data_IF_336973721639
#
_entry.id   IF_336973721639
#
_cell.length_a   1.000
_cell.length_b   1.000
_cell.length_c   1.000
_cell.angle_alpha   90.00
_cell.angle_beta   90.00
_cell.angle_gamma   90.00
#
_symmetry.space_group_name_H-M   'P 1'
#
loop_
_entity.id
_entity.type
_entity.pdbx_description
1 polymer ?
#
# COMPACT_ATOMS: atom_id res chain seq x y z
N UNK A 1 20.05 35.71 57.61
CA UNK A 1 20.17 37.24 57.62
C UNK A 1 21.61 37.58 57.05
N UNK A 2 21.84 38.44 56.72
CA UNK A 2 22.08 39.01 55.03
C UNK A 2 22.29 37.45 54.08
N UNK A 3 23.67 38.09 53.53
CA UNK A 3 24.37 38.93 52.31
C UNK A 3 22.78 39.26 51.49
N UNK A 4 23.10 40.17 50.58
CA UNK A 4 23.95 41.13 49.53
C UNK A 4 25.07 40.50 48.78
N UNK A 5 24.58 41.60 47.82
CA UNK A 5 25.58 40.93 46.06
C UNK A 5 26.07 42.39 46.02
N UNK A 6 27.72 42.55 45.60
CA UNK A 6 28.24 43.24 44.96
C UNK A 6 29.46 43.18 44.71
N UNK A 7 30.76 42.76 43.59
CA UNK A 7 30.61 43.56 42.57
C UNK A 7 30.77 42.75 41.35
N UNK A 8 31.74 42.60 40.26
CA UNK A 8 33.02 44.15 40.04
C UNK A 8 32.71 43.42 39.01
N UNK A 9 34.29 43.73 37.66
CA UNK A 9 34.17 43.57 36.48
C UNK A 9 35.85 42.45 36.01
N UNK A 10 35.69 41.73 34.88
CA UNK A 10 37.56 41.68 34.23
C UNK A 10 36.90 41.78 32.58
N UNK A 11 37.59 42.34 32.06
CA UNK A 11 37.99 41.83 30.64
C UNK A 11 38.44 40.59 29.77
N UNK A 12 38.39 40.45 28.29
CA UNK A 12 39.28 41.01 27.45
C UNK A 12 38.94 40.32 26.03
N UNK A 13 39.07 40.84 24.77
CA UNK A 13 38.69 40.76 23.57
C UNK A 13 39.53 39.46 22.94
N UNK A 14 38.70 38.50 22.01
CA UNK A 14 39.14 37.75 20.72
C UNK A 14 38.86 38.09 19.79
N UNK A 15 39.34 37.74 18.58
CA UNK A 15 39.12 38.06 17.30
C UNK A 15 38.10 36.94 16.12
N UNK A 16 37.66 37.19 15.18
CA UNK A 16 36.90 36.30 14.55
C UNK A 16 38.14 35.49 13.61
N UNK A 17 37.47 34.61 13.11
CA UNK A 17 38.24 33.90 12.17
C UNK A 17 37.24 33.11 10.67
N UNK A 18 38.35 33.03 9.35
CA UNK A 18 37.59 32.57 8.32
C UNK A 18 38.51 31.03 7.83
N UNK A 19 38.40 30.86 6.63
CA UNK A 19 38.39 28.98 6.68
C UNK A 19 39.61 28.46 6.72
N UNK A 20 39.57 27.58 6.92
CA UNK A 20 41.00 26.41 7.29
C UNK A 20 40.75 25.29 5.88
N UNK A 21 41.65 25.85 5.37
CA UNK A 21 42.14 25.00 3.76
C UNK A 21 43.74 24.74 4.69
N UNK A 22 43.41 22.69 4.72
CA UNK A 22 44.73 22.43 4.79
C UNK A 22 45.01 21.06 3.93
N UNK A 23 46.02 20.99 3.63
CA UNK A 23 46.24 19.86 2.56
C UNK A 23 46.99 18.92 3.32
N UNK A 24 46.16 17.79 3.00
CA UNK A 24 47.38 16.38 3.20
C UNK A 24 48.02 15.46 2.27
N UNK A 25 49.11 14.87 2.60
CA UNK A 25 50.27 14.58 1.48
C UNK A 25 50.19 12.93 0.95
N UNK A 26 49.72 12.57 0.63
CA UNK A 26 49.61 11.16 -0.42
C UNK A 26 50.13 10.44 -0.98
N UNK A 27 51.41 11.56 -1.18
CA UNK A 27 52.12 10.58 -2.41
C UNK A 27 52.80 9.31 -2.40
N UNK A 28 51.81 8.31 -3.00
CA UNK A 28 52.30 6.78 -3.11
C UNK A 28 51.72 6.64 -4.47
N UNK A 29 52.85 6.63 -5.70
CA UNK A 29 52.73 5.97 -6.79
C UNK A 29 51.68 5.49 -7.20
N UNK A 30 51.13 5.97 -8.21
CA UNK A 30 50.83 5.56 -9.91
C UNK A 30 51.68 4.85 -10.83
N UNK A 31 51.64 3.30 -10.24
CA UNK A 31 52.56 2.10 -11.08
C UNK A 31 51.69 1.69 -12.07
N UNK A 32 51.73 2.53 -12.98
CA UNK A 32 51.08 1.92 -14.32
C UNK A 32 51.61 0.79 -14.96
N UNK A 33 50.69 -0.40 -14.65
CA UNK A 33 50.58 -1.53 -15.22
C UNK A 33 50.40 -1.64 -16.52
N UNK A 34 50.55 -0.87 -17.80
CA UNK A 34 50.33 -1.77 -19.35
C UNK A 34 51.10 -2.58 -19.67
N UNK A 35 50.81 -4.09 -19.06
CA UNK A 35 50.92 -5.31 -19.83
C UNK A 35 49.63 -5.97 -19.12
N UNK A 36 49.02 -6.39 -20.24
CA UNK A 36 49.06 -7.36 -21.44
C UNK A 36 49.92 -8.84 -21.36
N UNK A 37 49.44 -9.79 -22.08
CA UNK A 37 49.68 -10.64 -21.58
C UNK A 37 49.03 -11.30 -20.21
N UNK A 38 47.86 -12.44 -20.59
CA UNK A 38 47.47 -13.62 -21.11
C UNK A 38 45.75 -13.34 -21.20
N UNK A 39 45.84 -13.53 -22.28
CA UNK A 39 44.45 -13.33 -23.09
C UNK A 39 43.50 -15.17 -22.73
N UNK A 40 42.68 -15.01 -21.34
CA UNK A 40 41.95 -16.23 -21.18
C UNK A 40 40.54 -16.07 -22.28
N UNK A 41 41.11 -16.79 -23.63
CA UNK A 41 40.07 -16.73 -24.51
C UNK A 41 38.18 -16.89 -23.94
N UNK A 42 37.45 -16.82 -24.55
CA UNK A 42 36.13 -17.55 -25.24
C UNK A 42 35.42 -17.99 -24.21
N UNK A 43 35.66 -17.89 -22.89
CA UNK A 43 34.45 -18.14 -21.93
C UNK A 43 33.02 -17.34 -22.01
N UNK A 44 32.12 -17.40 -23.22
CA UNK A 44 31.55 -16.99 -23.62
C UNK A 44 30.61 -15.86 -22.11
N UNK A 45 30.73 -15.03 -21.79
CA UNK A 45 29.79 -14.72 -20.67
C UNK A 45 28.23 -14.29 -21.29
N UNK A 46 27.47 -15.01 -21.09
CA UNK A 46 25.82 -14.85 -21.24
C UNK A 46 25.60 -14.08 -21.29
N UNK A 47 24.63 -13.50 -22.26
CA UNK A 47 24.40 -12.35 -22.65
C UNK A 47 23.25 -12.11 -21.29
N UNK A 48 23.29 -11.03 -21.17
CA UNK A 48 22.06 -10.12 -20.12
C UNK A 48 20.63 -10.52 -20.24
N UNK A 49 20.19 -10.62 -21.56
CA UNK A 49 19.19 -11.37 -22.11
C UNK A 49 18.61 -12.95 -21.69
N UNK A 50 20.39 -13.09 -22.16
CA UNK A 50 19.78 -15.12 -21.76
C UNK A 50 19.83 -15.48 -20.20
N UNK A 51 20.89 -14.25 -19.32
CA UNK A 51 20.93 -14.54 -18.39
C UNK A 51 19.38 -13.98 -17.40
N UNK A 52 18.63 -13.09 -18.03
CA UNK A 52 17.33 -12.81 -17.93
C UNK A 52 16.47 -13.79 -17.98
N UNK A 53 16.51 -14.35 -19.49
CA UNK A 53 15.89 -15.52 -19.39
C UNK A 53 16.17 -17.08 -19.00
N UNK A 54 16.97 -17.33 -17.83
CA UNK A 54 17.42 -17.85 -17.55
C UNK A 54 16.67 -18.01 -16.00
N UNK A 55 16.76 -16.63 -15.42
CA UNK A 55 16.38 -16.23 -13.81
C UNK A 55 14.91 -16.16 -14.21
N UNK A 56 14.06 -15.66 -15.36
CA UNK A 56 12.72 -16.12 -15.51
C UNK A 56 12.02 -17.36 -15.71
N UNK A 57 13.04 -18.68 -15.26
CA UNK A 57 12.25 -19.77 -15.40
C UNK A 57 12.36 -20.28 -14.02
N UNK A 58 12.87 -19.61 -13.29
CA UNK A 58 12.72 -19.51 -11.31
C UNK A 58 11.50 -20.30 -10.90
N UNK A 59 11.06 -20.56 -9.64
CA UNK A 59 9.80 -20.86 -9.07
C UNK A 59 9.64 -20.51 -7.80
N UNK A 60 10.58 -19.60 -7.64
CA UNK A 60 10.56 -18.31 -6.32
C UNK A 60 11.58 -17.75 -6.61
N UNK A 61 10.54 -16.25 -6.07
CA UNK A 61 11.17 -14.86 -6.61
C UNK A 61 12.41 -14.40 -5.32
N UNK A 62 12.44 -15.12 -4.33
CA UNK A 62 13.37 -15.17 -3.48
C UNK A 62 15.01 -16.09 -4.03
N UNK A 63 14.72 -16.94 -5.09
CA UNK A 63 16.00 -17.63 -5.50
C UNK A 63 16.11 -16.22 -6.72
N UNK A 64 15.41 -15.62 -7.25
CA UNK A 64 15.78 -14.43 -8.20
C UNK A 64 16.92 -13.21 -7.24
N UNK A 65 15.90 -13.01 -6.39
CA UNK A 65 16.02 -12.07 -5.17
C UNK A 65 17.96 -12.69 -4.59
N UNK A 66 18.36 -14.10 -4.06
CA UNK A 66 19.66 -14.62 -3.96
C UNK A 66 20.45 -14.51 -5.48
N UNK A 67 19.98 -14.28 -5.93
CA UNK A 67 21.19 -14.62 -7.14
C UNK A 67 21.25 -13.07 -7.83
N UNK A 68 20.49 -12.07 -7.61
CA UNK A 68 20.74 -10.54 -7.83
C UNK A 68 22.14 -10.43 -6.82
N UNK A 69 21.68 -10.72 -5.47
CA UNK A 69 22.70 -10.57 -4.36
C UNK A 69 24.11 -10.92 -4.52
N UNK A 70 24.45 -11.85 -6.02
CA UNK A 70 25.62 -12.71 -6.23
C UNK A 70 26.93 -11.44 -6.46
N UNK A 71 26.76 -10.56 -7.71
CA UNK A 71 27.11 -10.10 -7.80
C UNK A 71 26.53 -8.49 -8.93
N UNK A 72 27.38 -7.58 -8.91
CA UNK A 72 26.35 -6.27 -9.41
C UNK A 72 26.35 -6.24 -11.09
N UNK A 73 26.57 -7.53 -11.99
CA UNK A 73 26.13 -7.46 -13.22
C UNK A 73 24.29 -8.53 -12.69
N UNK A 74 24.71 -9.32 -12.26
CA UNK A 74 23.34 -10.11 -12.18
C UNK A 74 22.11 -9.19 -11.61
N UNK A 75 22.61 -8.33 -10.32
CA UNK A 75 21.46 -6.83 -9.73
C UNK A 75 21.19 -5.94 -10.97
N UNK A 76 22.01 -6.03 -11.57
CA UNK A 76 21.83 -5.05 -12.61
C UNK A 76 20.66 -5.57 -13.75
N UNK A 77 20.92 -6.78 -14.04
CA UNK A 77 19.80 -7.46 -15.14
C UNK A 77 18.43 -7.60 -14.49
N UNK A 78 18.47 -8.09 -13.29
CA UNK A 78 17.40 -8.34 -12.53
C UNK A 78 16.13 -6.35 -12.07
N UNK A 79 17.43 -5.84 -12.07
CA UNK A 79 16.62 -4.98 -11.71
C UNK A 79 16.47 -3.59 -13.18
N UNK A 80 17.22 -4.37 -14.54
CA UNK A 80 17.03 -3.45 -15.77
C UNK A 80 15.71 -4.36 -16.24
N UNK A 81 15.16 -5.72 -15.99
CA UNK A 81 14.39 -6.99 -16.68
C UNK A 81 13.26 -6.90 -15.31
N UNK A 82 13.14 -6.59 -14.69
CA UNK A 82 12.33 -6.02 -13.58
C UNK A 82 10.92 -6.60 -13.32
N UNK A 83 10.43 -5.81 -15.07
CA UNK A 83 9.17 -5.85 -14.96
C UNK A 83 8.65 -7.00 -16.08
N UNK A 84 9.93 -7.69 -16.60
CA UNK A 84 9.43 -8.76 -17.26
C UNK A 84 9.93 -10.08 -16.31
N UNK A 85 10.84 -10.21 -15.52
CA UNK A 85 11.06 -10.94 -14.67
C UNK A 85 9.76 -11.28 -13.68
N UNK A 86 8.88 -10.12 -13.22
CA UNK A 86 7.91 -10.04 -12.60
C UNK A 86 6.59 -10.93 -12.83
N UNK A 87 6.61 -11.17 -14.62
CA UNK A 87 5.56 -11.55 -15.53
C UNK A 87 5.91 -12.92 -15.73
N UNK A 88 6.79 -13.59 -15.41
CA UNK A 88 7.68 -15.19 -16.06
C UNK A 88 7.66 -15.92 -14.48
N UNK A 89 7.74 -15.14 -13.08
CA UNK A 89 8.04 -15.50 -12.13
C UNK A 89 6.10 -15.68 -11.52
N UNK A 90 5.78 -16.98 -10.75
CA UNK A 90 4.49 -16.79 -10.17
C UNK A 90 4.29 -15.98 -9.32
N UNK A 91 3.32 -15.89 -8.84
CA UNK A 91 3.04 -15.01 -7.59
C UNK A 91 4.12 -15.68 -6.23
N UNK A 92 4.34 -15.12 -5.10
CA UNK A 92 4.85 -15.39 -4.11
C UNK A 92 4.11 -16.10 -3.27
N UNK A 93 4.68 -17.34 -3.64
CA UNK A 93 3.64 -18.67 -2.51
C UNK A 93 4.53 -18.53 -0.81
N UNK A 94 4.45 -17.85 -0.40
CA UNK A 94 4.67 -17.20 0.96
C UNK A 94 4.62 -15.99 0.85
N UNK A 95 4.55 -15.34 2.28
CA UNK A 95 4.13 -14.00 2.74
C UNK A 95 5.84 -13.41 2.63
N UNK A 96 6.06 -12.46 1.96
CA UNK A 96 7.20 -11.37 2.18
C UNK A 96 6.99 -10.08 2.59
N UNK A 97 6.83 -10.32 4.39
CA UNK A 97 7.20 -8.88 4.51
C UNK A 97 7.63 -7.73 4.71
N UNK A 98 8.87 -8.25 3.70
CA UNK A 98 9.66 -6.89 2.84
C UNK A 98 9.21 -6.34 2.26
N UNK A 99 7.85 -6.78 1.23
CA UNK A 99 6.92 -5.85 0.54
C UNK A 99 5.82 -4.92 1.10
N UNK A 100 6.02 -4.74 2.45
CA UNK A 100 5.44 -3.65 3.20
C UNK A 100 6.10 -2.39 3.31
N UNK A 101 5.81 -1.38 2.58
CA UNK A 101 6.68 0.06 2.98
C UNK A 101 5.95 1.21 3.68
N UNK A 102 4.58 0.67 4.47
CA UNK A 102 4.76 1.71 5.15
C UNK A 102 2.56 2.11 4.90
N UNK A 103 2.64 3.32 5.34
CA UNK A 103 0.73 3.87 5.60
C UNK A 103 0.45 4.96 4.97
N UNK A 104 0.04 5.15 4.17
CA UNK A 104 -0.82 6.60 3.72
C UNK A 104 -1.69 6.78 4.62
N UNK A 105 -1.76 8.03 5.35
CA UNK A 105 -3.53 8.59 5.75
C UNK A 105 -3.10 9.90 5.33
N UNK A 106 -4.27 10.51 6.30
CA UNK A 106 -4.72 11.97 6.25
C UNK A 106 -5.04 12.14 7.85
N UNK A 107 -4.67 13.37 8.24
CA UNK A 107 -4.71 13.50 9.56
C UNK A 107 -6.52 14.30 9.47
N UNK A 108 -6.62 14.38 10.93
CA UNK A 108 -7.80 15.02 11.34
C UNK A 108 -7.32 16.45 11.23
N UNK A 109 -8.67 17.07 10.97
CA UNK A 109 -8.71 18.83 10.71
C UNK A 109 -8.50 19.44 12.28
N UNK A 110 -8.65 18.79 13.22
CA UNK A 110 -8.06 19.04 14.59
C UNK A 110 -6.20 19.27 14.82
N UNK A 111 -5.82 18.79 13.67
CA UNK A 111 -5.04 18.80 14.08
C UNK A 111 -3.47 20.00 13.68
N UNK A 112 -2.80 20.47 14.94
CA UNK A 112 -2.29 21.44 14.86
C UNK A 112 -1.09 21.83 14.06
N UNK A 113 -1.65 22.02 12.69
CA UNK A 113 -0.75 22.69 11.98
C UNK A 113 -0.44 23.70 12.14
N UNK A 114 1.10 23.95 12.03
CA UNK A 114 1.36 25.38 12.89
C UNK A 114 0.95 26.28 12.26
N UNK A 115 0.05 27.17 12.65
CA UNK A 115 -0.81 28.27 12.08
C UNK A 115 0.10 29.82 11.80
N UNK A 116 0.42 29.83 10.76
CA UNK A 116 1.22 31.15 10.17
C UNK A 116 0.00 32.18 10.12
N UNK A 117 0.13 32.81 10.85
CA UNK A 117 -0.87 33.83 11.23
C UNK A 117 -0.46 34.87 9.54
N UNK A 118 -1.82 34.81 9.08
CA UNK A 118 -1.90 35.70 7.80
C UNK A 118 -2.70 34.88 6.47
N UNK A 119 -2.58 33.45 6.50
CA UNK A 119 -4.03 33.17 5.48
C UNK A 119 -5.36 32.93 5.52
N UNK A 120 -5.98 33.30 4.66
CA UNK A 120 -7.31 33.33 5.04
C UNK A 120 -7.82 32.17 4.37
N UNK A 121 -6.96 31.23 3.92
CA UNK A 121 -7.60 29.86 3.30
C UNK A 121 -7.15 29.05 4.41
N UNK A 122 -8.26 28.22 4.55
CA UNK A 122 -7.89 26.18 5.41
C UNK A 122 -6.30 26.20 4.66
N UNK A 123 -5.22 25.63 5.46
CA UNK A 123 -4.13 24.90 5.00
C UNK A 123 -4.74 23.72 4.02
N UNK A 124 -4.49 23.49 2.89
CA UNK A 124 -4.14 22.61 2.00
C UNK A 124 -3.80 21.26 2.26
N UNK A 125 -4.66 20.21 2.74
CA UNK A 125 -4.10 18.59 2.99
C UNK A 125 -3.90 18.08 1.94
N UNK A 126 -2.20 17.23 2.40
CA UNK A 126 -1.93 16.56 1.67
C UNK A 126 -1.73 14.98 2.40
N UNK A 127 -2.03 13.92 1.41
CA UNK A 127 -1.42 12.38 2.15
C UNK A 127 -0.07 12.29 2.60
N UNK A 128 -0.35 11.75 4.42
CA UNK A 128 0.82 11.86 4.81
C UNK A 128 1.40 10.57 5.16
N UNK A 129 2.27 10.00 4.41
CA UNK A 129 2.91 8.70 4.66
C UNK A 129 3.89 8.41 6.00
N UNK A 130 3.59 6.89 6.23
CA UNK A 130 4.68 6.67 7.38
C UNK A 130 5.43 5.38 6.55
N UNK A 131 6.55 4.87 7.21
CA UNK A 131 7.42 4.29 6.73
C UNK A 131 7.51 3.49 7.45
N UNK A 132 7.75 1.71 7.29
CA UNK A 132 7.90 0.97 7.88
C UNK A 132 9.35 0.97 8.18
N UNK A 133 10.16 0.39 9.44
CA UNK A 133 11.60 0.52 9.78
C UNK A 133 12.18 -0.23 8.85
N UNK A 134 11.64 -1.37 8.44
CA UNK A 134 12.41 -2.38 7.26
C UNK A 134 12.67 -1.67 6.03
N UNK A 135 11.27 -0.81 5.36
CA UNK A 135 11.76 0.20 4.23
C UNK A 135 12.13 1.35 3.95
N UNK A 136 12.11 1.93 5.69
CA UNK A 136 13.00 3.68 5.29
C UNK A 136 13.96 3.55 4.46
N UNK A 137 14.75 2.56 4.06
CA UNK A 137 15.97 2.43 3.21
C UNK A 137 15.65 2.86 1.58
N UNK A 138 14.04 2.34 1.68
CA UNK A 138 13.96 2.36 0.13
C UNK A 138 13.21 3.40 -0.13
N UNK A 139 12.99 4.20 0.77
CA UNK A 139 12.42 6.00 0.62
C UNK A 139 13.38 6.34 0.75
N UNK A 140 13.95 6.95 -0.35
CA UNK A 140 15.08 7.80 -0.85
C UNK A 140 14.19 9.67 -1.24
N UNK A 141 14.21 10.75 -0.91
CA UNK A 141 13.61 11.54 -1.01
C UNK A 141 13.40 11.83 -2.64
N UNK A 142 14.36 11.61 -3.48
CA UNK A 142 14.00 11.48 -5.05
C UNK A 142 12.87 10.32 -5.57
N UNK A 143 12.75 9.56 -4.50
CA UNK A 143 11.75 8.67 -5.14
C UNK A 143 10.34 9.02 -4.70
N UNK A 144 10.03 9.77 -3.72
CA UNK A 144 8.83 9.99 -3.06
C UNK A 144 8.58 11.24 -2.73
N UNK A 145 9.73 12.41 -3.08
CA UNK A 145 9.11 13.46 -3.40
C UNK A 145 8.86 13.99 -4.74
N UNK A 146 9.12 13.15 -6.17
CA UNK A 146 8.04 13.29 -7.31
C UNK A 146 7.11 13.72 -7.02
N UNK A 147 5.56 12.08 -6.77
CA UNK A 147 4.19 12.89 -7.09
C UNK A 147 3.65 13.71 -5.70
N UNK A 148 4.44 13.77 -4.49
CA UNK A 148 4.17 14.48 -3.55
C UNK A 148 4.41 16.20 -3.72
N UNK A 149 5.69 16.45 -4.44
CA UNK A 149 6.15 17.80 -4.39
C UNK A 149 6.37 18.35 -6.01
N UNK A 150 6.17 17.36 -6.65
CA UNK A 150 6.09 17.82 -8.67
C UNK A 150 4.73 17.24 -9.32
N UNK A 151 4.08 18.33 -9.67
CA UNK A 151 4.44 19.60 -10.30
C UNK A 151 3.74 20.77 -9.84
N UNK A 152 3.94 21.87 -10.15
CA UNK A 152 3.24 23.44 -9.30
C UNK A 152 1.25 23.43 -9.41
N UNK A 153 1.24 22.17 -10.38
CA UNK A 153 -0.27 22.50 -10.65
C UNK A 153 -0.97 22.26 -9.84
N UNK A 154 -0.85 21.57 -8.00
CA UNK A 154 -1.74 21.71 -7.11
C UNK A 154 -2.34 20.26 -6.99
N UNK A 155 -2.71 19.11 -7.90
CA UNK A 155 -2.87 17.88 -8.38
C UNK A 155 -3.46 17.12 -6.85
N UNK A 156 -1.93 17.58 -6.32
CA UNK A 156 -2.35 15.84 -5.29
C UNK A 156 -2.97 17.26 -3.69
N UNK A 157 -3.48 18.59 -3.93
CA UNK A 157 -4.03 19.42 -2.72
C UNK A 157 -5.37 18.79 -2.51
N UNK A 158 -5.43 18.42 -1.54
CA UNK A 158 -6.54 17.91 -0.23
C UNK A 158 -7.38 16.20 -0.87
N UNK A 159 -6.00 15.75 -1.84
CA UNK A 159 -6.11 14.53 -2.14
C UNK A 159 -6.74 13.71 -1.13
N UNK A 160 -7.12 12.05 -1.28
CA UNK A 160 -6.85 11.11 0.18
C UNK A 160 -7.15 10.03 -0.47
N UNK A 161 -6.13 9.48 -0.34
CA UNK A 161 -5.78 7.85 -0.63
C UNK A 161 -7.21 6.93 -0.25
N UNK A 162 -7.59 5.81 -1.32
CA UNK A 162 -8.71 5.25 -1.09
C UNK A 162 -8.37 4.11 -1.09
N UNK A 163 -7.20 3.31 -1.99
CA UNK A 163 -7.39 1.77 -2.19
C UNK A 163 -5.60 1.69 -2.54
N UNK A 164 -5.10 0.84 -1.88
CA UNK A 164 -3.70 0.00 -2.69
C UNK A 164 -3.82 -1.21 -3.16
N UNK A 165 -2.87 -1.69 -4.41
CA UNK A 165 -2.77 -3.14 -4.42
C UNK A 165 -1.34 -2.92 -5.50
N UNK A 166 -0.60 -4.11 -5.29
CA UNK A 166 0.50 -3.88 -6.09
C UNK A 166 1.57 -3.06 -6.80
N UNK A 167 1.87 -1.89 -5.68
CA UNK A 167 2.56 -1.06 -5.72
C UNK A 167 2.05 -0.19 -6.63
N UNK A 168 0.84 0.30 -6.61
CA UNK A 168 -0.25 1.25 -7.05
C UNK A 168 -1.53 1.56 -5.88
N UNK A 169 -1.72 3.00 -6.04
CA UNK A 169 -2.37 3.52 -5.35
C UNK A 169 -3.08 4.49 -5.50
N UNK A 170 -4.55 4.19 -5.05
CA UNK A 170 -5.38 4.78 -5.60
C UNK A 170 -5.62 6.46 -4.37
N UNK A 171 -5.54 7.17 -5.33
CA UNK A 171 -6.07 8.93 -5.01
C UNK A 171 -7.60 9.69 -5.44
N UNK A 172 -8.10 9.60 -4.54
CA UNK A 172 -9.33 10.80 -4.48
C UNK A 172 -8.87 12.35 -5.00
N UNK A 173 -9.05 13.12 -5.96
CA UNK A 173 -8.42 14.06 -6.20
C UNK A 173 -9.90 15.24 -5.77
N UNK A 174 -9.88 15.87 -4.39
CA UNK A 174 -11.07 17.23 -4.16
C UNK A 174 -10.16 18.29 -4.40
N UNK A 175 -10.82 18.91 -5.81
CA UNK A 175 -10.94 20.35 -6.08
C UNK A 175 -11.23 21.39 -4.79
N UNK A 176 -10.38 22.26 -4.92
CA UNK A 176 -10.20 23.75 -3.90
C UNK A 176 -11.14 24.87 -4.32
N UNK A 177 -12.26 25.19 -3.49
CA UNK A 177 -13.46 26.15 -4.05
C UNK A 177 -14.78 25.27 -4.04
N UNK A 178 -15.60 26.15 -3.20
CA UNK A 178 -17.38 25.82 -2.53
C UNK A 178 -18.08 24.93 -4.27
N UNK A 179 -17.28 25.02 -5.27
CA UNK A 179 -18.15 25.13 -6.74
C UNK A 179 -17.71 23.39 -7.20
N UNK A 180 -17.85 22.56 -6.18
CA UNK A 180 -17.80 20.92 -6.85
C UNK A 180 -18.87 20.71 -8.28
N UNK A 181 -18.04 20.46 -8.96
CA UNK A 181 -18.82 20.21 -10.46
C UNK A 181 -19.48 18.64 -10.43
N UNK A 182 -19.46 18.34 -9.08
CA UNK A 182 -20.78 16.63 -8.92
C UNK A 182 -19.81 15.58 -9.34
N UNK A 183 -18.51 15.77 -9.87
CA UNK A 183 -17.90 14.53 -10.33
C UNK A 183 -16.63 14.03 -9.13
N UNK A 184 -16.88 12.46 -8.96
CA UNK A 184 -15.59 12.13 -8.83
C UNK A 184 -14.62 11.76 -9.89
N UNK A 185 -13.44 12.34 -9.27
CA UNK A 185 -11.90 12.37 -9.58
C UNK A 185 -11.52 11.25 -9.12
N UNK A 186 -10.47 10.58 -9.72
CA UNK A 186 -9.81 9.79 -9.41
C UNK A 186 -7.96 9.84 -9.86
N UNK A 187 -7.02 9.49 -9.26
CA UNK A 187 -5.80 9.10 -9.98
C UNK A 187 -5.32 8.01 -9.20
N UNK A 188 -4.86 7.10 -10.59
CA UNK A 188 -3.87 5.83 -9.73
C UNK A 188 -2.61 6.06 -10.35
N UNK A 189 -1.79 6.01 -9.09
CA UNK A 189 -0.15 6.47 -9.08
C UNK A 189 0.57 4.79 -8.63
N UNK A 190 1.81 4.77 -8.72
CA UNK A 190 2.71 4.09 -8.23
C UNK A 190 3.87 4.95 -7.83
N UNK A 191 4.31 4.70 -6.69
CA UNK A 191 4.78 5.77 -5.91
C UNK A 191 6.37 5.40 -5.66
N UNK A 192 6.31 4.01 -6.08
CA UNK A 192 8.26 3.40 -6.41
C UNK A 192 8.14 3.97 -7.75
N UNK A 193 7.61 4.58 -8.66
CA UNK A 193 8.26 4.66 -9.97
C UNK A 193 7.81 5.66 -10.74
N UNK A 194 6.73 6.49 -9.94
CA UNK A 194 6.74 8.33 -10.52
C UNK A 194 5.20 7.93 -11.56
N UNK A 195 4.82 6.84 -12.22
CA UNK A 195 3.50 6.42 -12.63
C UNK A 195 2.19 6.58 -12.48
N UNK A 196 1.40 7.91 -13.37
CA UNK A 196 0.31 8.18 -12.63
C UNK A 196 -0.74 8.53 -13.71
N UNK A 197 -1.73 7.98 -13.66
CA UNK A 197 -2.63 7.93 -14.18
C UNK A 197 -4.39 8.60 -13.84
N UNK A 198 -4.06 10.08 -14.07
CA UNK A 198 -5.74 10.38 -13.89
C UNK A 198 -6.89 10.43 -14.57
N UNK A 199 -8.20 9.62 -13.76
CA UNK A 199 -8.75 8.85 -14.58
C UNK A 199 -9.99 10.24 -15.09
N UNK A 200 -10.68 9.72 -15.88
CA UNK A 200 -11.80 10.54 -16.49
C UNK A 200 -13.06 10.37 -15.32
N UNK A 201 -13.29 12.24 -15.48
CA UNK A 201 -14.40 11.88 -14.26
C UNK A 201 -15.56 11.31 -13.92
N UNK A 202 -16.02 10.81 -13.36
CA UNK A 202 -17.35 9.86 -12.82
C UNK A 202 -18.41 10.88 -13.21
N UNK A 203 -19.22 11.24 -14.38
CA UNK A 203 -20.47 11.90 -14.07
C UNK A 203 -21.68 11.76 -13.97
N UNK A 204 -21.98 10.88 -12.63
CA UNK A 204 -22.55 10.61 -12.32
C UNK A 204 -24.74 11.77 -12.05
N UNK A 205 -24.39 12.55 -13.03
CA UNK A 205 -25.26 13.65 -13.01
C UNK A 205 -24.84 14.81 -12.03
N UNK A 206 -25.65 15.57 -12.10
CA UNK A 206 -25.32 17.02 -10.87
C UNK A 206 -25.32 16.66 -9.44
N UNK A 207 -24.43 15.51 -9.45
CA UNK A 207 -24.22 15.17 -7.39
C UNK A 207 -23.25 14.13 -7.63
N UNK A 208 -22.14 14.01 -6.98
CA UNK A 208 -21.27 13.24 -6.72
C UNK A 208 -21.69 12.29 -5.92
N UNK A 209 -21.06 10.85 -6.40
CA UNK A 209 -21.30 9.74 -5.04
C UNK A 209 -20.39 10.07 -3.51
N UNK A 210 -21.13 10.13 -2.71
CA UNK A 210 -20.40 11.14 -1.20
C UNK A 210 -19.78 9.85 -0.88
N UNK A 211 -20.14 8.81 -0.97
CA UNK A 211 -19.87 7.07 -0.06
C UNK A 211 -19.71 6.26 -1.21
N UNK A 212 -18.18 5.67 -1.28
CA UNK A 212 -18.17 4.48 -2.14
C UNK A 212 -17.18 3.89 -1.44
N UNK A 213 -17.46 1.94 -1.88
CA UNK A 213 -15.84 1.65 -1.94
C UNK A 213 -15.46 1.27 -3.01
N UNK A 214 -13.96 1.25 -2.91
CA UNK A 214 -13.01 0.77 -4.10
C UNK A 214 -12.34 -0.29 -4.54
N UNK A 215 -11.99 -0.89 -5.25
CA UNK A 215 -11.12 -2.22 -5.60
C UNK A 215 -10.16 -1.35 -6.59
N UNK A 216 -9.12 -1.80 -6.37
CA UNK A 216 -8.49 -1.85 -7.54
C UNK A 216 -7.79 -3.19 -7.94
N UNK A 217 -7.61 -3.79 -8.78
CA UNK A 217 -6.96 -4.67 -9.50
C UNK A 217 -6.18 -4.43 -10.56
N UNK A 218 -4.42 -5.28 -10.71
CA UNK A 218 -3.86 -5.35 -11.36
C UNK A 218 -3.17 -6.14 -12.41
N UNK A 219 -2.46 -6.28 -13.40
CA UNK A 219 -2.04 -8.00 -13.93
C UNK A 219 -1.44 -8.71 -13.37
N UNK A 220 -0.95 -8.41 -11.52
CA UNK A 220 -0.60 -9.43 -10.46
C UNK A 220 -1.73 -10.24 -10.29
N UNK A 221 -3.16 -9.63 -10.72
CA UNK A 221 -4.44 -10.66 -9.97
C UNK A 221 -5.32 -11.53 -10.99
N UNK A 222 -4.41 -11.45 -12.73
CA UNK A 222 -5.33 -12.22 -13.61
C UNK A 222 -3.98 -12.35 -14.80
N UNK A 223 -4.05 -13.54 -14.79
CA UNK A 223 -3.00 -14.05 -15.53
C UNK A 223 -3.32 -13.80 -17.16
N UNK A 224 -4.14 -13.25 -17.66
CA UNK A 224 -4.72 -13.20 -18.80
C UNK A 224 -4.67 -11.35 -19.39
N UNK A 225 -4.47 -10.59 -18.20
CA UNK A 225 -4.10 -9.26 -17.97
C UNK A 225 -2.82 -8.38 -18.09
N UNK A 226 -2.25 -7.63 -18.87
CA UNK A 226 -0.80 -6.66 -19.14
C UNK A 226 -0.29 -6.55 -17.36
N UNK A 227 0.76 -6.65 -16.83
CA UNK A 227 1.11 -6.03 -16.23
C UNK A 227 0.88 -4.48 -15.81
N UNK A 228 1.39 -4.18 -16.98
CA UNK A 228 1.08 -2.35 -16.98
C UNK A 228 -0.95 -2.09 -16.99
N UNK A 229 -1.45 -3.17 -16.89
CA UNK A 229 -3.18 -2.81 -17.01
C UNK A 229 -3.80 -2.76 -16.00
N UNK A 230 -4.97 -1.51 -15.19
CA UNK A 230 -5.51 -2.05 -14.55
C UNK A 230 -6.65 -1.83 -14.35
N UNK A 231 -7.32 -2.28 -13.33
CA UNK A 231 -9.07 -1.90 -12.98
C UNK A 231 -9.64 -1.12 -11.62
N UNK A 232 -10.39 -0.19 -11.55
CA UNK A 232 -10.37 0.02 -10.50
C UNK A 232 -12.39 0.29 -10.79
N UNK A 233 -12.55 -0.22 -9.65
CA UNK A 233 -13.94 -1.00 -9.23
C UNK A 233 -14.60 0.53 -8.56
N UNK A 234 -15.82 0.97 -8.88
CA UNK A 234 -16.36 1.40 -8.23
C UNK A 234 -17.98 0.91 -7.10
N UNK A 235 -18.27 0.53 -5.82
CA UNK A 235 -19.42 0.45 -5.21
C UNK A 235 -20.01 1.63 -4.89
N UNK A 236 -21.05 2.19 -5.26
CA UNK A 236 -21.38 3.25 -4.43
C UNK A 236 -23.13 3.23 -5.02
N UNK A 237 -23.80 4.40 -4.32
CA UNK A 237 -25.14 4.23 -4.38
C UNK A 237 -25.96 5.08 -5.22
N UNK A 238 -26.84 5.00 -6.51
CA UNK A 238 -26.99 5.42 -7.44
C UNK A 238 -28.39 6.81 -7.03
N UNK A 239 -28.55 7.39 -7.98
CA UNK A 239 -29.77 8.53 -7.78
C UNK A 239 -31.31 8.00 -7.43
N UNK A 240 -31.37 6.28 -7.64
CA UNK A 240 -32.89 5.59 -7.53
C UNK A 240 -32.27 4.57 -6.14
N UNK A 241 -31.29 4.81 -5.19
CA UNK A 241 -31.52 4.49 -4.00
C UNK A 241 -30.91 2.86 -3.97
N UNK A 242 -30.38 2.40 -5.26
CA UNK A 242 -30.11 1.43 -5.23
C UNK A 242 -28.69 1.49 -5.10
N UNK A 243 -27.77 0.37 -4.74
CA UNK A 243 -26.64 -0.04 -5.18
C UNK A 243 -25.91 -0.38 -6.25
N UNK A 244 -25.08 0.31 -7.37
CA UNK A 244 -24.48 0.44 -8.38
C UNK A 244 -22.96 -0.21 -7.96
N UNK A 245 -22.59 -0.57 -9.29
CA UNK A 245 -20.92 -1.00 -9.77
C UNK A 245 -20.70 -0.88 -10.77
N UNK A 246 -19.43 -0.33 -10.92
CA UNK A 246 -19.02 0.12 -12.77
C UNK A 246 -17.36 0.42 -12.16
N UNK A 247 -16.87 -0.17 -13.15
CA UNK A 247 -15.84 -0.61 -13.89
C UNK A 247 -15.14 0.57 -14.59
N UNK A 248 -13.28 1.10 -13.81
CA UNK A 248 -12.60 1.60 -15.49
C UNK A 248 -11.86 1.10 -15.43
N UNK A 249 -11.26 0.47 -16.87
CA UNK A 249 -10.41 -0.27 -17.38
C UNK A 249 -8.60 0.59 -17.49
N UNK A 250 -7.96 0.08 -17.77
CA UNK A 250 -6.54 0.87 -18.35
C UNK A 250 -6.12 -0.08 -19.35
N UNK A 251 -5.29 0.18 -19.65
CA UNK A 251 -4.29 -0.47 -20.45
C UNK A 251 -3.32 0.14 -21.51
N UNK A 252 -1.85 -0.31 -21.26
CA UNK A 252 -0.69 0.34 -21.88
C UNK A 252 -0.17 -0.29 -23.39
N UNK A 253 -1.71 -1.36 -23.83
CA UNK A 253 -1.28 -1.94 -24.72
C UNK A 253 -2.83 -1.92 -25.76
N UNK A 254 -3.53 -1.09 -25.58
CA UNK A 254 -4.83 -0.71 -26.36
C UNK A 254 -4.43 0.78 -27.10
N UNK A 255 -4.70 1.10 -27.87
CA UNK A 255 -5.16 2.25 -28.57
C UNK A 255 -6.09 3.41 -27.91
N UNK A 256 -7.05 3.07 -27.76
CA UNK A 256 -7.64 3.46 -26.47
C UNK A 256 -6.94 4.05 -25.08
N UNK A 257 -6.81 4.75 -24.68
CA UNK A 257 -6.33 5.37 -23.39
C UNK A 257 -7.71 4.98 -22.71
N UNK A 258 -7.64 4.47 -21.50
CA UNK A 258 -8.97 3.96 -20.53
C UNK A 258 -10.29 4.59 -20.12
N UNK A 259 -10.95 3.37 -20.29
CA UNK A 259 -12.43 3.65 -20.38
C UNK A 259 -13.23 3.41 -19.00
N UNK A 260 -14.67 4.21 -18.68
CA UNK A 260 -15.42 3.44 -17.63
C UNK A 260 -15.92 2.74 -18.25
N UNK A 261 -16.99 1.41 -18.12
CA UNK A 261 -17.51 0.81 -18.57
C UNK A 261 -19.39 1.11 -18.10
N UNK A 262 -20.31 -0.23 -18.62
CA UNK A 262 -21.61 0.45 -18.44
C UNK A 262 -21.56 0.19 -16.82
N UNK A 263 -22.71 0.91 -16.16
CA UNK A 263 -23.41 0.51 -14.61
C UNK A 263 -24.23 -0.50 -14.31
N UNK A 264 -23.52 -1.60 -13.72
CA UNK A 264 -24.03 -2.42 -13.54
C UNK A 264 -24.46 -2.36 -12.36
N UNK A 265 -25.87 -3.15 -11.91
CA UNK A 265 -27.07 -2.89 -10.65
C UNK A 265 -26.71 -4.23 -9.70
N UNK A 266 -25.66 -3.64 -8.64
CA UNK A 266 -25.63 -4.49 -7.07
C UNK A 266 -27.05 -5.80 -6.91
N UNK A 267 -26.54 -6.91 -6.68
CA UNK A 267 -27.69 -7.72 -6.31
C UNK A 267 -28.15 -7.14 -4.46
N UNK A 268 -27.18 -7.02 -4.03
CA UNK A 268 -27.11 -6.41 -2.37
C UNK A 268 -27.32 -4.69 -2.64
N UNK A 269 -28.60 -4.70 -1.39
CA UNK A 269 -28.47 -3.35 -1.18
C UNK A 269 -27.55 -2.77 -0.11
N UNK A 270 -26.97 -1.90 -0.52
CA UNK A 270 -26.08 -1.28 1.05
C UNK A 270 -26.06 0.14 1.16
N UNK A 271 -26.81 0.02 2.47
CA UNK A 271 -26.75 1.75 3.28
C UNK A 271 -26.02 2.92 2.66
N UNK A 272 -26.47 3.83 2.58
CA UNK A 272 -24.77 5.15 2.85
C UNK A 272 -23.71 4.84 3.69
N UNK A 273 -24.49 4.86 4.96
CA UNK A 273 -23.69 4.74 6.17
C UNK A 273 -22.66 3.45 6.39
N UNK A 274 -23.26 2.38 5.41
CA UNK A 274 -22.56 1.03 5.76
C UNK A 274 -21.44 1.90 4.47
N UNK A 275 -22.07 2.10 3.30
CA UNK A 275 -21.31 1.86 2.43
C UNK A 275 -20.19 2.98 2.47
N UNK A 276 -20.13 4.37 3.44
CA UNK A 276 -19.23 5.20 3.99
C UNK A 276 -17.98 4.51 4.69
N UNK A 277 -18.36 3.27 5.45
CA UNK A 277 -17.48 2.32 6.03
C UNK A 277 -16.70 1.10 5.05
N UNK A 278 -17.37 1.00 4.02
CA UNK A 278 -16.81 -0.55 3.23
C UNK A 278 -15.52 0.60 2.81
N UNK A 279 -14.13 -0.52 3.08
CA UNK A 279 -13.07 -0.07 2.73
C UNK A 279 -12.58 -0.63 1.24
N UNK A 280 -11.42 -0.96 1.43
CA UNK A 280 -11.14 -1.64 -0.34
C UNK A 280 -11.64 -2.91 0.10
N UNK A 281 -11.63 -3.62 -1.32
CA UNK A 281 -12.09 -5.18 -1.38
C UNK A 281 -10.33 -5.72 -1.46
N UNK A 282 -10.01 -6.81 -1.22
CA UNK A 282 -9.33 -7.84 -0.83
C UNK A 282 -9.79 -8.45 -2.75
N UNK A 283 -8.54 -8.33 -3.29
CA UNK A 283 -8.60 -9.48 -4.67
C UNK A 283 -8.06 -11.14 -4.84
N UNK A 284 -9.11 -11.89 -4.70
CA UNK A 284 -8.48 -13.50 -5.30
C UNK A 284 -9.11 -13.82 -6.45
N UNK A 285 -8.16 -14.26 -7.21
CA UNK A 285 -7.87 -14.89 -8.75
C UNK A 285 -9.00 -13.87 -9.58
N UNK A 286 -8.91 -12.70 -9.91
CA UNK A 286 -9.88 -11.56 -10.58
C UNK A 286 -11.28 -11.09 -9.91
N UNK A 287 -11.45 -11.73 -8.83
CA UNK A 287 -12.58 -11.51 -8.30
C UNK A 287 -12.42 -10.21 -6.88
N UNK A 288 -13.08 -9.10 -6.66
CA UNK A 288 -12.81 -8.20 -5.71
C UNK A 288 -13.68 -8.44 -4.77
N UNK A 289 -13.19 -8.45 -3.46
CA UNK A 289 -14.15 -8.97 -2.15
C UNK A 289 -14.24 -7.90 -1.60
N UNK A 290 -15.79 -7.43 -1.12
CA UNK A 290 -16.32 -6.23 0.02
C UNK A 290 -16.73 -6.98 1.34
N UNK A 291 -16.48 -6.76 2.47
CA UNK A 291 -16.97 -7.69 3.54
C UNK A 291 -18.08 -6.55 3.93
N UNK A 292 -19.47 -7.09 4.19
CA UNK A 292 -20.96 -6.86 4.30
C UNK A 292 -21.34 -7.89 5.55
N UNK A 293 -22.32 -7.47 6.15
CA UNK A 293 -22.73 -7.42 7.85
C UNK A 293 -23.52 -9.03 7.59
N UNK A 294 -23.34 -9.38 6.39
CA UNK A 294 -24.06 -11.22 5.98
C UNK A 294 -23.59 -11.90 5.21
N UNK A 295 -22.51 -11.43 4.99
CA UNK A 295 -21.46 -12.37 3.86
C UNK A 295 -20.54 -11.13 2.79
N UNK A 296 -19.52 -11.60 2.44
CA UNK A 296 -18.78 -11.26 1.46
C UNK A 296 -19.07 -11.10 0.25
N UNK A 297 -18.92 -10.01 -0.50
CA UNK A 297 -19.94 -9.47 -1.59
C UNK A 297 -18.31 -9.67 -2.85
N UNK A 298 -18.46 -10.58 -3.43
CA UNK A 298 -17.58 -10.94 -4.69
C UNK A 298 -17.80 -10.22 -6.19
N UNK A 299 -17.13 -9.69 -6.78
CA UNK A 299 -17.10 -8.97 -8.03
C UNK A 299 -16.47 -9.69 -8.93
N UNK A 300 -16.94 -10.02 -10.06
CA UNK A 300 -16.07 -10.83 -11.03
C UNK A 300 -15.67 -9.62 -11.99
N UNK A 301 -14.58 -9.04 -12.63
CA UNK A 301 -14.38 -8.65 -13.97
C UNK A 301 -13.85 -9.66 -15.62
N UNK A 302 -14.62 -8.79 -16.61
CA UNK A 302 -13.81 -9.59 -17.42
C UNK A 302 -12.64 -9.08 -18.17
N UNK A 303 -11.87 -9.78 -18.07
CA UNK A 303 -9.98 -8.83 -18.93
C UNK A 303 -11.02 -8.87 -20.10
N UNK A 304 -11.49 -10.02 -21.10
CA UNK A 304 -11.37 -10.05 -22.37
C UNK A 304 -12.38 -8.82 -22.63
N UNK A 305 -13.29 -8.35 -22.19
CA UNK A 305 -14.13 -6.91 -22.30
C UNK A 305 -13.75 -5.72 -21.54
N UNK A 306 -12.64 -5.80 -20.97
CA UNK A 306 -11.68 -5.34 -20.03
C UNK A 306 -12.74 -4.09 -18.75
N UNK A 307 -13.51 -3.51 -19.24
CA UNK A 307 -14.62 -3.01 -18.15
C UNK A 307 -15.92 -3.33 -17.89
N UNK A 308 -16.40 -4.71 -17.87
CA UNK A 308 -17.54 -5.33 -18.07
C UNK A 308 -17.56 -6.36 -16.66
N UNK A 309 -18.58 -5.88 -15.88
CA UNK A 309 -18.86 -6.75 -14.48
C UNK A 309 -19.74 -7.46 -15.38
N UNK A 310 -19.02 -9.37 -15.00
CA UNK A 310 -19.49 -10.83 -15.55
C UNK A 310 -20.68 -11.36 -14.39
N UNK A 311 -19.69 -11.32 -13.48
CA UNK A 311 -20.60 -11.93 -12.10
C UNK A 311 -20.35 -11.56 -10.57
N UNK A 312 -21.52 -11.31 -9.90
CA UNK A 312 -21.74 -10.77 -8.62
C UNK A 312 -21.92 -12.20 -7.76
N UNK A 313 -21.09 -12.19 -6.59
CA UNK A 313 -22.04 -13.54 -5.62
C UNK A 313 -21.42 -13.00 -4.09
N UNK A 314 -22.21 -13.47 -3.13
CA UNK A 314 -22.51 -13.03 -1.84
C UNK A 314 -22.07 -14.50 -1.10
N UNK A 315 -20.97 -14.23 -0.58
CA UNK A 315 -20.32 -15.51 0.30
C UNK A 315 -20.86 -15.42 1.67
N UNK A 316 -22.11 -16.28 2.01
CA UNK A 316 -22.29 -16.32 3.42
C UNK A 316 -21.51 -16.65 4.61
N UNK A 317 -21.74 -15.25 5.38
CA UNK A 317 -21.34 -16.07 7.05
C UNK A 317 -22.04 -17.36 7.48
N UNK A 318 -21.10 -18.32 8.65
CA UNK A 318 -21.78 -19.17 9.62
C UNK A 318 -22.86 -18.44 10.34
N UNK A 319 -22.76 -17.05 10.69
CA UNK A 319 -23.88 -16.20 11.75
C UNK A 319 -23.73 -15.12 10.86
N UNK A 320 -24.87 -14.49 10.71
CA UNK A 320 -25.28 -12.63 10.20
C UNK A 320 -24.94 -11.67 11.07
N UNK A 321 -24.70 -10.34 10.93
CA UNK A 321 -24.81 -8.98 11.34
C UNK A 321 -23.33 -9.37 12.38
N UNK A 322 -22.23 -9.85 11.93
CA UNK A 322 -20.90 -9.83 12.33
C UNK A 322 -20.43 -8.66 11.89
N UNK A 323 -20.47 -7.26 12.89
CA UNK A 323 -19.85 -5.59 12.58
C UNK A 323 -18.56 -5.59 11.73
N UNK A 324 -18.60 -5.24 10.60
CA UNK A 324 -17.79 -5.42 9.49
C UNK A 324 -16.14 -4.26 9.87
N UNK A 325 -17.23 -3.24 10.68
CA UNK A 325 -15.58 -2.47 11.64
C UNK A 325 -15.10 -2.52 12.25
N UNK A 326 -14.92 -4.25 12.94
CA UNK A 326 -13.94 -4.86 13.60
C UNK A 326 -13.60 -5.94 13.10
N UNK A 327 -13.28 -6.05 11.76
CA UNK A 327 -13.10 -7.27 11.03
C UNK A 327 -12.15 -6.76 9.68
N UNK A 328 -11.59 -7.06 9.32
CA UNK A 328 -10.88 -7.10 7.58
C UNK A 328 -11.00 -8.75 6.58
N UNK A 329 -10.98 -8.33 5.71
CA UNK A 329 -10.60 -9.51 4.58
C UNK A 329 -9.12 -9.59 4.34
N UNK A 330 -8.70 -10.54 3.69
CA UNK A 330 -7.60 -10.80 3.15
C UNK A 330 -7.29 -12.07 2.55
N UNK A 331 -6.23 -11.94 1.86
CA UNK A 331 -5.64 -13.93 1.31
C UNK A 331 -4.76 -13.93 1.67
N UNK A 332 -4.43 -15.19 1.92
CA UNK A 332 -3.35 -16.25 2.15
C UNK A 332 -2.38 -16.37 0.39
N UNK A 333 -0.67 -16.52 0.98
CA UNK A 333 -0.51 -17.08 -0.53
C UNK A 333 -0.97 -18.58 -1.12
N UNK A 334 -1.91 -19.31 -0.43
CA UNK A 334 -2.54 -20.59 -0.37
C UNK A 334 -3.77 -20.15 -1.09
N UNK A 335 -4.30 -19.26 -1.67
CA UNK A 335 -5.21 -18.93 -2.43
C UNK A 335 -7.00 -18.30 -1.52
N UNK A 336 -6.30 -18.66 0.08
CA UNK A 336 -6.87 -19.27 0.93
C UNK A 336 -7.91 -17.08 1.09
N UNK A 337 -9.59 -16.92 0.87
CA UNK A 337 -9.66 -15.73 1.34
C UNK A 337 -10.42 -15.80 3.00
N UNK A 338 -9.68 -14.61 3.72
CA UNK A 338 -10.18 -15.10 5.21
C UNK A 338 -11.00 -13.81 5.52
N UNK A 339 -11.41 -14.09 6.83
CA UNK A 339 -11.71 -12.64 7.32
C UNK A 339 -10.47 -12.61 8.61
N UNK A 340 -10.25 -11.52 8.85
CA UNK A 340 -9.51 -11.37 10.68
C UNK A 340 -10.28 -10.15 11.58
N UNK A 341 -9.86 -10.94 12.17
CA UNK A 341 -11.13 -9.60 14.03
C UNK A 341 -9.97 -9.99 14.93
N UNK A 342 -9.80 -9.13 15.71
CA UNK A 342 -8.94 -8.78 16.90
C UNK A 342 -9.91 -9.52 18.47
N UNK A 343 -9.51 -10.14 19.05
CA UNK A 343 -10.12 -10.41 20.43
C UNK A 343 -9.42 -10.42 21.49
N UNK A 344 -9.85 -10.42 23.06
CA UNK A 344 -8.91 -10.54 23.90
C UNK A 344 -8.85 -12.25 24.45
N UNK A 345 -7.80 -12.21 25.15
CA UNK A 345 -7.70 -13.30 26.14
C UNK A 345 -6.85 -13.00 27.35
N UNK A 346 -7.74 -13.11 28.30
CA UNK A 346 -7.25 -12.64 29.57
C UNK A 346 -7.05 -11.04 29.53
N UNK A 347 -5.02 -10.54 29.32
CA UNK A 347 -4.79 -9.58 29.41
C UNK A 347 -3.88 -9.41 27.55
N UNK A 348 -4.72 -10.26 27.45
CA UNK A 348 -3.27 -10.37 26.00
C UNK A 348 -4.03 -10.29 24.69
N UNK A 349 -3.34 -9.54 23.64
CA UNK A 349 -4.52 -9.10 22.25
C UNK A 349 -4.16 -10.93 21.63
N UNK A 350 -5.14 -10.96 20.82
CA UNK A 350 -5.42 -11.87 19.61
C UNK A 350 -6.07 -11.63 18.46
N UNK A 351 -5.13 -11.91 17.67
CA UNK A 351 -6.23 -12.13 16.07
C UNK A 351 -6.48 -13.30 15.71
N UNK A 352 -7.88 -13.67 15.64
CA UNK A 352 -8.20 -14.57 15.03
C UNK A 352 -8.97 -14.97 13.74
N UNK A 353 -8.46 -15.70 13.20
CA UNK A 353 -8.72 -15.62 11.47
C UNK A 353 -9.80 -16.75 11.08
N UNK A 354 -10.63 -16.69 10.21
CA UNK A 354 -11.53 -17.47 9.88
C UNK A 354 -11.71 -17.48 8.27
N UNK A 355 -11.36 -18.73 8.01
CA UNK A 355 -10.92 -19.33 6.06
C UNK A 355 -12.71 -19.42 5.20
N UNK A 356 -12.65 -19.00 4.16
CA UNK A 356 -13.85 -19.32 2.80
C UNK A 356 -12.82 -20.62 2.76
N UNK A 357 -14.44 -21.48 2.18
CA UNK A 357 -13.51 -23.14 1.78
C UNK A 357 -14.29 -22.33 0.14
N UNK A 358 -13.53 -22.14 -1.01
CA UNK A 358 -13.64 -21.76 -2.15
C UNK A 358 -13.53 -23.19 -3.24
N UNK A 359 -14.35 -23.60 -3.96
CA UNK A 359 -13.99 -25.05 -4.91
C UNK A 359 -13.70 -24.75 -5.85
N UNK A 360 -12.24 -24.41 -6.00
CA UNK A 360 -11.69 -24.09 -8.12
C UNK A 360 -11.63 -22.92 -7.96
N UNK A 361 -12.25 -22.23 -9.12
CA UNK A 361 -12.55 -20.97 -9.58
C UNK A 361 -13.89 -20.64 -9.73
N UNK A 362 -14.69 -21.66 -9.05
CA UNK A 362 -16.55 -21.04 -8.96
C UNK A 362 -15.98 -20.36 -6.98
N UNK A 363 -15.92 -19.21 -7.61
CA UNK A 363 -16.17 -18.27 -5.87
C UNK A 363 -17.49 -18.45 -5.70
N UNK A 364 -18.72 -18.32 -6.42
CA UNK A 364 -20.51 -18.20 -6.33
C UNK A 364 -20.90 -20.21 -5.34
N UNK A 365 -20.02 -20.77 -5.30
CA UNK A 365 -19.93 -21.75 -4.52
C UNK A 365 -19.24 -21.40 -2.89
N UNK A 366 -18.50 -20.58 -3.22
CA UNK A 366 -17.79 -20.60 -1.73
C UNK A 366 -18.72 -20.08 -0.62
N UNK A 367 -18.30 -20.98 0.56
CA UNK A 367 -18.74 -20.74 2.28
C UNK A 367 -17.66 -20.64 3.09
N UNK A 368 -18.60 -19.04 4.10
CA UNK A 368 -17.38 -19.58 5.36
C UNK A 368 -17.11 -21.21 5.84
N UNK A 369 -15.86 -21.26 6.61
CA UNK A 369 -15.66 -22.24 7.29
C UNK A 369 -16.35 -22.34 8.41
N UNK A 370 -16.04 -23.12 9.23
CA UNK A 370 -16.63 -23.72 10.61
C UNK A 370 -15.79 -22.96 11.70
N UNK A 371 -16.54 -21.68 12.58
CA UNK A 371 -15.92 -21.09 13.50
C UNK A 371 -14.89 -22.55 14.75
N UNK A 372 -15.33 -23.24 14.60
CA UNK A 372 -13.61 -24.42 15.53
C UNK A 372 -12.72 -24.63 14.74
N UNK A 373 -12.31 -23.94 13.64
CA UNK A 373 -11.15 -24.33 12.76
C UNK A 373 -10.81 -22.62 12.42
N UNK A 374 -10.75 -21.52 13.20
CA UNK A 374 -10.09 -20.51 13.92
C UNK A 374 -8.51 -20.64 14.20
N UNK A 375 -8.04 -19.79 13.71
CA UNK A 375 -6.38 -19.91 13.60
C UNK A 375 -6.33 -18.28 14.77
N UNK A 376 -6.21 -18.93 16.22
CA UNK A 376 -5.47 -18.01 17.19
C UNK A 376 -4.48 -17.32 17.10
N UNK A 377 -3.96 -16.22 16.78
CA UNK A 377 -2.46 -15.61 17.03
C UNK A 377 -2.18 -15.04 18.36
N UNK A 378 -1.83 -15.33 19.36
CA UNK A 378 -1.54 -14.37 20.28
C UNK A 378 -0.80 -13.27 20.50
N UNK A 379 -0.59 -12.35 21.01
CA UNK A 379 0.50 -10.76 20.46
C UNK A 379 0.59 -11.12 21.87
N UNK A 380 1.39 -11.73 22.41
CA UNK A 380 1.85 -12.25 24.11
C UNK A 380 2.71 -10.56 24.68
N UNK A 381 3.14 -10.04 23.33
CA UNK A 381 3.66 -8.34 23.51
C UNK A 381 3.10 -7.22 23.78
N UNK A 382 1.77 -7.76 23.31
CA UNK A 382 0.36 -7.12 23.56
C UNK A 382 -0.77 -6.94 24.82
N UNK A 383 -0.25 -6.07 25.51
CA UNK A 383 -1.39 -6.49 26.56
C UNK A 383 -2.54 -5.52 26.76
N UNK A 384 -3.56 -5.50 26.35
CA UNK A 384 -4.79 -4.98 26.15
C UNK A 384 -5.96 -4.78 26.87
N UNK A 385 -6.70 -4.35 27.95
CA UNK A 385 -7.80 -4.21 28.72
C UNK A 385 -9.04 -4.54 28.05
N UNK A 386 -9.35 -3.77 26.90
CA UNK A 386 -10.37 -3.34 26.28
C UNK A 386 -10.55 -2.53 25.03
N UNK A 387 -11.21 -3.37 24.41
CA UNK A 387 -11.19 -3.46 22.56
C UNK A 387 -11.58 -2.25 22.15
N UNK A 388 -12.76 -1.30 22.75
CA UNK A 388 -12.85 -0.31 22.57
C UNK A 388 -11.57 1.07 22.44
N UNK A 389 -10.69 0.65 22.93
CA UNK A 389 -9.35 1.30 21.99
C UNK A 389 -8.91 0.76 21.16
N UNK A 390 -9.13 -0.14 20.42
CA UNK A 390 -8.35 -0.94 19.08
C UNK A 390 -9.66 -0.51 17.70
N UNK A 391 -8.77 -0.27 17.08
CA UNK A 391 -9.37 0.00 15.50
C UNK A 391 -8.51 -1.00 14.45
N UNK A 392 -8.74 -2.47 13.68
CA UNK A 392 -8.11 -2.65 12.81
C UNK A 392 -8.60 -1.78 11.62
N UNK A 393 -7.25 -1.35 10.98
CA UNK A 393 -6.95 -0.80 9.53
C UNK A 393 -6.82 -0.80 8.39
N UNK A 394 -5.42 -2.44 8.17
CA UNK A 394 -5.76 -2.73 6.32
C UNK A 394 -5.13 -4.48 6.71
N UNK A 395 -5.34 -4.52 5.77
CA UNK A 395 -4.66 -5.93 5.48
C UNK A 395 -3.88 -5.82 4.37
N UNK A 396 -2.24 -6.09 4.45
CA UNK A 396 -1.17 -5.97 2.94
C UNK A 396 -1.18 -7.77 2.79
N UNK A 397 -1.78 -8.21 1.75
CA UNK A 397 -1.93 -9.62 1.43
C UNK A 397 -0.50 -10.00 1.09
N UNK A 398 1.01 -9.54 0.26
CA UNK A 398 1.33 -10.41 0.02
C UNK A 398 2.64 -10.06 1.24
N UNK A 399 2.89 -9.55 1.76
CA UNK A 399 3.10 -9.31 2.93
C UNK A 399 3.14 -10.21 4.53
N UNK A 400 1.49 -10.06 4.41
CA UNK A 400 0.61 -10.86 5.78
C UNK A 400 1.32 -10.08 6.93
N UNK A 401 1.10 -8.33 6.80
CA UNK A 401 0.87 -7.29 7.66
C UNK A 401 -0.45 -6.74 7.79
N UNK A 402 -0.48 -6.84 8.87
CA UNK A 402 -2.24 -6.26 9.61
C UNK A 402 -2.01 -5.40 10.30
N UNK A 403 -2.12 -4.09 10.08
CA UNK A 403 -1.81 -2.89 10.27
C UNK A 403 -3.38 -2.47 11.70
N UNK A 404 -3.00 -2.01 12.67
CA UNK A 404 -4.22 -1.70 13.93
C UNK A 404 -3.19 -0.49 14.58
N UNK A 405 -4.29 0.05 15.26
CA UNK A 405 -4.00 1.60 16.11
C UNK A 405 -4.58 1.14 17.28
N UNK A 406 -3.88 1.15 18.02
CA UNK A 406 -4.89 1.83 19.28
C UNK A 406 -4.40 3.09 20.43
N UNK A 407 -5.99 3.45 20.19
CA UNK A 407 -6.06 4.65 21.59
C UNK A 407 -5.73 4.84 22.53
N UNK A 408 -4.76 5.63 23.18
CA UNK A 408 -4.22 4.98 24.72
C UNK A 408 -5.11 4.73 25.40
N UNK A 409 -4.62 4.01 27.01
CA UNK A 409 -4.89 2.99 27.44
C UNK A 409 -4.45 3.02 29.31
N UNK A 410 -5.00 2.22 29.71
CA UNK A 410 -3.95 2.66 31.02
C UNK A 410 -2.63 1.75 31.04
N UNK A 411 -2.21 0.83 29.77
CA UNK A 411 -0.97 0.58 29.67
C UNK A 411 -0.16 1.37 29.21
N UNK A 412 -0.60 2.84 28.61
CA UNK A 412 0.17 3.85 28.08
C UNK A 412 0.96 3.50 26.63
N UNK A 413 0.23 2.31 25.91
CA UNK A 413 0.72 2.00 24.56
C UNK A 413 -0.35 2.65 23.61
N UNK A 414 -0.35 3.58 23.12
CA UNK A 414 -0.84 4.07 22.31
C UNK A 414 0.08 4.14 20.77
N UNK A 415 -0.62 4.58 19.90
CA UNK A 415 0.14 4.07 18.74
C UNK A 415 -0.68 3.18 17.52
N UNK A 416 0.29 3.56 16.05
CA UNK A 416 -0.18 2.44 15.12
C UNK A 416 0.81 1.70 15.02
N UNK A 417 0.77 0.23 14.73
CA UNK A 417 1.48 -1.05 14.92
C UNK A 417 1.07 -1.91 13.55
N UNK A 418 2.40 -2.72 13.39
CA UNK A 418 2.12 -3.83 12.41
C UNK A 418 1.93 -5.37 13.15
N UNK A 419 0.98 -6.09 12.48
CA UNK A 419 1.22 -8.16 13.35
C UNK A 419 1.90 -8.35 12.24
N UNK A 420 2.71 -8.86 11.86
CA UNK A 420 3.32 -9.55 11.14
C UNK A 420 2.59 -11.28 11.16
N UNK A 421 2.15 -11.88 10.36
CA UNK A 421 1.45 -12.73 10.14
C UNK A 421 2.15 -14.29 9.88
N UNK A 422 3.29 -13.97 9.65
CA UNK A 422 4.75 -15.19 9.39
C UNK A 422 5.38 -15.42 10.58
N UNK A 423 5.58 -14.50 11.29
CA UNK A 423 6.61 -14.50 12.19
C UNK A 423 5.88 -14.22 13.78
N UNK A 424 4.71 -13.89 13.75
CA UNK A 424 3.17 -13.52 14.52
C UNK A 424 3.76 -12.78 15.37
N UNK A 425 4.49 -11.72 15.38
CA UNK A 425 5.03 -10.45 16.25
C UNK A 425 4.63 -9.46 15.54
N UNK A 426 4.53 -8.29 16.51
CA UNK A 426 4.12 -7.01 16.31
C UNK A 426 5.07 -5.96 16.44
N UNK A 427 5.43 -4.96 15.66
CA UNK A 427 6.06 -4.20 15.61
C UNK A 427 5.12 -2.55 15.58
N UNK A 428 6.25 -1.76 15.89
CA UNK A 428 5.24 -0.24 15.99
C UNK A 428 5.46 0.53 15.17
N UNK A 429 4.47 0.95 14.64
CA UNK A 429 4.42 1.62 13.00
C UNK A 429 4.51 3.28 13.60
N UNK A 430 3.67 3.69 13.95
CA UNK A 430 4.23 5.15 14.65
C UNK A 430 3.89 5.34 16.34
N UNK A 431 4.03 6.43 16.75
CA UNK A 431 4.08 6.81 18.07
C UNK A 431 2.70 7.58 18.14
N UNK A 432 1.97 7.65 19.09
CA UNK A 432 0.86 8.92 19.26
C UNK A 432 -0.51 8.74 18.71
N UNK A 433 -1.38 9.34 17.69
CA UNK A 433 -2.98 9.77 17.45
C UNK A 433 -3.31 8.82 16.26
N UNK A 434 -2.78 8.26 16.34
CA UNK A 434 -3.37 7.20 14.91
C UNK A 434 -4.35 6.77 14.81
N UNK A 435 -5.04 6.62 15.96
CA UNK A 435 -6.33 6.22 16.07
C UNK A 435 -7.77 6.96 15.70
N UNK A 436 -7.17 8.46 15.35
CA UNK A 436 -8.00 9.42 14.45
C UNK A 436 -7.53 9.78 13.32
N UNK A 437 -6.07 9.21 12.47
CA UNK A 437 -6.13 9.65 11.28
C UNK A 437 -7.14 8.90 10.76
N UNK A 438 -7.55 9.62 9.35
CA UNK A 438 -8.53 9.47 7.99
C UNK A 438 -8.09 8.78 6.92
N UNK A 439 -8.65 8.03 6.17
CA UNK A 439 -8.28 7.25 4.95
C UNK A 439 -6.59 6.79 4.88
N UNK A 440 -7.03 5.85 5.79
CA UNK A 440 -5.95 4.83 6.26
C UNK A 440 -5.82 3.96 5.12
N UNK A 441 -4.26 3.73 4.33
CA UNK A 441 -4.15 2.79 3.24
C UNK A 441 -3.09 2.27 3.62
N UNK A 442 -2.76 0.87 3.68
CA UNK A 442 -1.27 0.20 3.94
C UNK A 442 -1.25 -0.16 2.42
N UNK A 443 0.59 0.40 2.34
CA UNK A 443 1.05 -0.12 0.64
C UNK A 443 1.87 -0.72 0.75
N UNK A 444 1.80 -1.87 -0.18
CA UNK A 444 2.90 -2.71 -0.70
C UNK A 444 3.42 -2.73 -2.01
N UNK A 445 4.76 -2.67 -2.09
CA UNK A 445 5.55 -2.72 -3.36
C UNK A 445 5.12 -4.08 -4.01
N UNK A 446 4.58 -3.78 -5.38
CA UNK A 446 4.61 -4.92 -6.12
C UNK A 446 6.10 -5.50 -6.36
N UNK A 447 5.73 -6.92 -7.11
CA UNK A 447 6.92 -7.52 -7.76
C UNK A 447 8.03 -7.00 -8.55
N UNK A 448 7.67 -6.34 -9.78
CA UNK A 448 8.09 -5.43 -10.45
C UNK A 448 9.11 -4.17 -9.61
N UNK A 449 8.39 -3.54 -9.06
CA UNK A 449 9.36 -2.58 -7.98
C UNK A 449 10.33 -3.57 -6.72
N UNK A 450 9.84 -4.35 -6.15
CA UNK A 450 10.82 -4.79 -5.45
C UNK A 450 11.92 -5.23 -6.30
N UNK A 451 11.65 -5.69 -7.40
CA UNK A 451 12.93 -6.61 -8.37
C UNK A 451 13.73 -5.31 -8.76
N UNK A 452 12.93 -4.60 -8.64
CA UNK A 452 14.09 -3.01 -9.34
C UNK A 452 15.25 -2.29 -8.02
N UNK A 453 14.14 -2.66 -6.70
CA UNK A 453 14.52 -1.96 -6.12
C UNK A 453 15.92 -2.92 -5.09
N UNK A 454 16.66 -4.17 -5.82
CA UNK A 454 17.37 -5.07 -4.97
C UNK A 454 18.74 -4.58 -5.48
N UNK A 455 18.82 -4.04 -6.63
CA UNK A 455 20.00 -3.63 -6.79
C UNK A 455 20.67 -2.33 -6.03
N UNK A 456 22.24 -2.35 -5.52
CA UNK A 456 22.48 -1.10 -4.58
C UNK A 456 22.82 -0.06 -6.11
N UNK A 457 21.81 0.70 -5.64
CA UNK A 457 21.98 2.28 -6.13
C UNK A 457 23.23 2.92 -5.98
N UNK A 458 24.45 3.02 -6.61
CA UNK A 458 25.51 3.00 -7.12
C UNK A 458 25.40 4.80 -6.41
N UNK A 459 26.50 5.15 -5.48
CA UNK A 459 26.85 6.51 -5.24
C UNK A 459 28.33 6.59 -6.01
#
# INVERSE_FOLDING_TARGET
MPPVRRRESRDQAAAAAVPRTCRTTSGCRQRGRRRADEEIDGAAALPDDALAGVLSRFVDLGDVVRCAATCRRWGRVVTARASSLARALPPPGRLLPRLAIGVFHQEAEDAPAARTRGSSSPPAMLPCFVPMASAARLITDDVWCPLIRSHGDGLLRNSRPVASRNGRLVLELQQEGGHSDGRLKLCVCNPMSGDAAVLPALSSGPQKPRDYGCALLTGDDDDLSPLTSFHVLLLYNNRRGSTALRCYYYSSSSSSSGGWGPEAKCSTRISGGKLHRIGQAVVLRGVAFWPLDDGALGVRVSAATGAEITEMHLLPYDVPHYWPEARLLGVLPDDRLFFVYFGICGDTLMAKLSYFAIDGDDVGAGRKECSSLEEGIRMHQMKVTCQDTLKLRWVCEKSGLIFFTLRESSSGRSGTFALNLHDKLVEKVADGEGHKWRNFVGYEMGTAGYLASIAPRAC
#
